data_IF_357205516866
#
_entry.id   IF_357205516866
#
_cell.length_a   1.000
_cell.length_b   1.000
_cell.length_c   1.000
_cell.angle_alpha   90.00
_cell.angle_beta   90.00
_cell.angle_gamma   90.00
#
_symmetry.space_group_name_H-M   'P 1'
#
loop_
_entity.id
_entity.type
_entity.pdbx_description
1 polymer ?
#
# COMPACT_ATOMS: atom_id res chain seq x y z
N UNK A 1 12.94 1.42 -17.19
CA UNK A 1 13.11 2.35 -16.54
C UNK A 1 13.25 3.77 -16.38
N UNK A 2 12.25 4.81 -16.44
CA UNK A 2 12.83 5.86 -16.47
C UNK A 2 12.89 6.48 -15.13
N UNK A 3 14.09 6.47 -14.09
CA UNK A 3 13.93 7.21 -12.65
C UNK A 3 13.97 8.28 -13.15
N UNK A 4 12.69 8.87 -12.88
CA UNK A 4 12.12 10.77 -12.52
C UNK A 4 13.43 11.41 -12.01
N UNK A 5 14.02 12.19 -12.26
CA UNK A 5 14.87 13.15 -11.66
C UNK A 5 13.89 13.80 -11.00
N UNK A 6 14.34 14.72 -9.72
CA UNK A 6 12.95 15.17 -9.06
C UNK A 6 13.26 16.80 -9.67
N UNK A 7 11.74 16.85 -10.18
CA UNK A 7 11.74 17.96 -11.07
C UNK A 7 11.13 19.10 -9.99
N UNK A 8 12.15 19.49 -9.51
CA UNK A 8 12.30 20.88 -8.48
C UNK A 8 12.24 21.84 -9.92
N UNK A 9 11.17 22.60 -9.58
CA UNK A 9 11.32 23.94 -10.29
C UNK A 9 11.81 24.66 -10.72
N UNK A 10 13.68 24.67 -9.78
CA UNK A 10 14.20 25.30 -9.47
C UNK A 10 15.66 25.43 -9.94
N UNK A 11 15.94 23.89 -11.21
CA UNK A 11 16.92 23.97 -12.34
C UNK A 11 18.09 23.28 -10.72
N UNK A 12 18.24 23.01 -9.89
CA UNK A 12 19.32 22.03 -9.72
C UNK A 12 18.80 20.58 -9.57
N UNK A 13 19.28 19.71 -10.56
CA UNK A 13 19.56 18.37 -10.35
C UNK A 13 20.41 18.21 -9.01
N UNK A 14 19.77 16.83 -8.46
CA UNK A 14 20.48 16.07 -7.30
C UNK A 14 20.77 14.84 -7.99
N UNK A 15 22.31 15.03 -7.88
CA UNK A 15 23.21 13.64 -8.34
C UNK A 15 23.08 12.44 -7.25
N UNK A 16 23.11 12.97 -5.84
CA UNK A 16 23.08 12.42 -4.85
C UNK A 16 22.07 11.44 -4.45
N UNK A 17 21.21 11.13 -5.12
CA UNK A 17 19.44 10.82 -5.45
C UNK A 17 19.51 9.59 -6.44
N UNK A 18 20.78 9.26 -6.99
CA UNK A 18 20.39 7.89 -8.09
C UNK A 18 20.92 6.80 -7.57
N UNK A 19 20.08 5.76 -7.67
CA UNK A 19 20.66 4.23 -7.08
C UNK A 19 22.31 4.33 -7.72
N UNK A 20 22.95 4.01 -6.96
CA UNK A 20 24.27 3.97 -7.10
C UNK A 20 25.08 2.46 -7.57
N UNK A 21 23.86 1.45 -7.15
CA UNK A 21 23.65 -0.25 -7.30
C UNK A 21 22.43 -0.30 -7.23
N UNK A 22 21.95 -1.47 -8.29
CA UNK A 22 20.85 -1.86 -8.52
C UNK A 22 20.78 -2.76 -9.66
N UNK A 23 20.07 -3.98 -9.36
CA UNK A 23 19.32 -5.01 -10.54
C UNK A 23 18.56 -5.25 -10.85
N UNK A 24 17.62 -5.69 -12.10
CA UNK A 24 16.74 -5.37 -12.07
C UNK A 24 16.40 -7.30 -12.62
N UNK A 25 15.71 -8.25 -12.43
CA UNK A 25 15.28 -9.41 -12.34
C UNK A 25 13.62 -9.12 -12.51
N UNK A 26 13.64 -10.38 -13.83
CA UNK A 26 12.48 -10.81 -14.36
C UNK A 26 11.91 -12.32 -14.13
N UNK A 27 10.83 -12.54 -13.26
CA UNK A 27 11.03 -14.45 -13.40
C UNK A 27 9.17 -14.74 -14.28
N UNK A 28 9.18 -15.58 -14.12
CA UNK A 28 7.69 -15.77 -14.95
C UNK A 28 6.94 -16.83 -14.28
N UNK A 29 7.73 -17.85 -13.17
CA UNK A 29 6.98 -18.55 -12.38
C UNK A 29 7.13 -18.04 -10.74
N UNK A 30 7.32 -17.21 -11.15
CA UNK A 30 8.40 -16.26 -9.29
C UNK A 30 8.95 -17.36 -8.75
N UNK A 31 9.65 -18.25 -8.90
CA UNK A 31 10.76 -19.08 -8.69
C UNK A 31 12.11 -18.88 -9.17
N UNK A 32 11.92 -19.09 -10.44
CA UNK A 32 13.45 -18.54 -11.11
C UNK A 32 13.40 -17.32 -11.54
N UNK A 33 14.42 -16.48 -11.30
CA UNK A 33 14.68 -14.96 -11.72
C UNK A 33 16.01 -14.69 -12.69
N UNK A 34 15.37 -14.19 -13.75
CA UNK A 34 17.08 -13.88 -14.60
C UNK A 34 17.12 -12.39 -14.77
N UNK A 35 18.47 -12.23 -14.58
CA UNK A 35 18.66 -10.49 -14.43
C UNK A 35 18.57 -10.36 -15.97
N UNK A 36 17.55 -8.58 -16.20
CA UNK A 36 17.68 -8.39 -17.61
C UNK A 36 18.37 -7.11 -17.05
N UNK A 37 18.72 -6.48 -16.02
CA UNK A 37 19.61 -5.42 -15.99
C UNK A 37 20.17 -5.15 -15.04
N UNK A 38 21.38 -4.56 -14.93
CA UNK A 38 22.25 -3.75 -13.74
C UNK A 38 22.54 -2.73 -13.69
N UNK A 39 23.09 -2.30 -12.74
CA UNK A 39 24.43 -1.05 -12.67
C UNK A 39 25.31 -0.76 -13.90
N UNK A 40 25.95 -2.32 -13.59
CA UNK A 40 26.74 -2.10 -14.79
C UNK A 40 26.68 -2.24 -15.96
N UNK A 41 25.31 -2.01 -17.04
CA UNK A 41 25.13 -1.92 -18.01
C UNK A 41 24.63 -0.42 -18.26
N UNK A 42 24.88 0.31 -17.16
CA UNK A 42 24.26 1.61 -17.17
C UNK A 42 25.41 2.21 -18.19
N UNK A 43 24.92 3.09 -18.84
CA UNK A 43 25.24 3.85 -19.89
C UNK A 43 25.47 5.30 -18.22
N UNK A 44 26.53 5.79 -18.79
CA UNK A 44 27.32 7.06 -17.89
C UNK A 44 26.05 8.09 -18.41
N UNK A 45 25.77 9.17 -16.81
CA UNK A 45 24.86 10.00 -17.69
C UNK A 45 25.45 10.88 -18.51
N UNK A 46 26.50 10.83 -18.95
CA UNK A 46 27.23 11.94 -20.02
C UNK A 46 26.64 11.94 -21.12
N UNK A 47 26.39 10.03 -21.68
CA UNK A 47 26.45 9.78 -22.88
C UNK A 47 24.49 10.03 -23.20
N UNK A 48 23.65 10.92 -22.61
CA UNK A 48 22.50 11.17 -22.46
C UNK A 48 22.32 12.32 -23.72
N UNK A 49 23.10 12.19 -24.46
CA UNK A 49 23.05 13.11 -26.12
C UNK A 49 22.26 12.10 -26.60
N UNK A 50 20.54 12.35 -26.61
CA UNK A 50 19.99 11.36 -27.71
C UNK A 50 20.34 10.84 -28.85
N UNK A 51 20.15 9.62 -28.34
CA UNK A 51 20.53 8.17 -29.33
C UNK A 51 19.75 9.29 -30.90
N UNK A 52 20.14 10.04 -31.48
CA UNK A 52 19.34 10.35 -32.57
C UNK A 52 18.64 8.96 -33.30
N UNK A 53 17.39 9.17 -33.10
CA UNK A 53 17.14 8.09 -34.23
C UNK A 53 17.71 7.95 -34.91
N UNK A 54 18.45 6.21 -35.41
CA UNK A 54 19.23 5.83 -36.92
C UNK A 54 18.70 6.44 -37.75
N UNK A 55 19.42 7.51 -38.50
CA UNK A 55 18.84 8.39 -39.51
C UNK A 55 18.22 7.03 -40.63
N UNK A 56 16.78 7.27 -40.85
CA UNK A 56 16.54 6.12 -41.88
C UNK A 56 17.13 6.38 -43.60
N UNK A 57 18.37 5.46 -43.31
CA UNK A 57 18.82 5.64 -44.64
C UNK A 57 18.08 5.17 -46.06
N UNK A 58 17.81 6.00 -46.13
CA UNK A 58 17.10 6.59 -47.49
C UNK A 58 17.14 5.01 -48.57
N UNK A 59 18.03 4.67 -48.35
CA UNK A 59 18.45 3.50 -48.86
C UNK A 59 18.56 2.12 -48.66
N UNK A 60 17.71 1.60 -47.32
CA UNK A 60 17.60 0.88 -46.66
C UNK A 60 16.85 -0.14 -47.44
N UNK A 61 17.24 -1.41 -47.74
CA UNK A 61 16.12 -2.25 -48.79
C UNK A 61 15.03 -2.55 -47.92
N UNK A 62 13.47 -2.25 -48.68
CA UNK A 62 12.11 -2.43 -48.07
C UNK A 62 12.33 -3.40 -47.25
N UNK A 63 12.64 -4.90 -47.52
CA UNK A 63 12.70 -6.13 -46.88
C UNK A 63 13.16 -5.64 -45.44
N UNK A 64 14.61 -4.96 -45.65
CA UNK A 64 15.13 -4.78 -44.17
C UNK A 64 14.04 -3.66 -42.90
N UNK A 65 14.09 -2.81 -43.79
CA UNK A 65 13.21 -2.08 -43.00
C UNK A 65 11.54 -3.01 -42.34
N UNK A 66 11.27 -3.33 -42.87
CA UNK A 66 9.92 -4.68 -42.74
C UNK A 66 9.95 -5.79 -41.83
N UNK A 67 11.21 -6.26 -41.55
CA UNK A 67 11.91 -7.01 -41.04
C UNK A 67 12.62 -6.29 -39.65
N UNK A 68 12.85 -5.10 -39.33
CA UNK A 68 12.83 -4.55 -38.80
C UNK A 68 12.13 -3.89 -37.62
N UNK A 69 11.11 -3.20 -38.18
CA UNK A 69 9.49 -2.96 -37.98
C UNK A 69 8.87 -3.91 -37.24
N UNK A 70 9.03 -5.31 -38.09
CA UNK A 70 8.51 -6.23 -37.48
C UNK A 70 9.07 -7.11 -36.28
N UNK A 71 10.16 -6.97 -36.31
CA UNK A 71 11.42 -7.44 -34.73
C UNK A 71 11.15 -6.53 -33.80
N UNK A 72 10.76 -5.08 -33.80
CA UNK A 72 10.34 -3.52 -32.86
C UNK A 72 9.09 -4.09 -32.26
N UNK A 73 8.17 -4.72 -33.30
CA UNK A 73 6.81 -5.25 -32.70
C UNK A 73 6.79 -6.40 -31.75
N UNK A 74 7.88 -7.02 -32.00
CA UNK A 74 7.81 -8.69 -31.36
C UNK A 74 8.30 -8.08 -30.19
N UNK A 75 9.29 -7.21 -30.19
CA UNK A 75 10.41 -6.44 -29.19
C UNK A 75 9.01 -6.14 -28.26
N UNK A 76 8.42 -5.04 -28.54
CA UNK A 76 7.67 -4.17 -27.89
C UNK A 76 6.44 -5.12 -27.09
N UNK A 77 6.08 -5.86 -28.41
CA UNK A 77 5.35 -7.08 -27.35
C UNK A 77 6.24 -8.23 -26.17
N UNK A 78 7.53 -8.00 -26.19
CA UNK A 78 8.03 -9.31 -25.26
C UNK A 78 8.20 -8.45 -23.65
N UNK A 79 8.43 -6.90 -24.19
CA UNK A 79 9.05 -5.95 -23.07
C UNK A 79 7.97 -5.58 -22.33
N UNK A 80 6.77 -5.69 -22.18
CA UNK A 80 5.64 -5.31 -21.89
C UNK A 80 5.11 -6.06 -19.74
N UNK A 81 6.11 -6.99 -19.68
CA UNK A 81 5.52 -7.94 -18.86
C UNK A 81 5.52 -6.70 -17.37
N UNK A 82 4.90 -6.93 -16.33
CA UNK A 82 4.44 -5.92 -15.38
C UNK A 82 6.04 -6.17 -14.42
N UNK A 83 6.87 -4.77 -14.31
CA UNK A 83 8.08 -5.00 -13.85
C UNK A 83 7.72 -4.78 -12.75
N UNK A 84 8.03 -5.90 -11.92
CA UNK A 84 8.37 -6.10 -10.11
C UNK A 84 9.65 -5.39 -9.60
N UNK A 85 9.44 -4.47 -8.76
CA UNK A 85 10.53 -4.08 -7.81
C UNK A 85 11.24 -5.32 -7.10
N UNK A 86 12.64 -5.60 -7.51
CA UNK A 86 12.83 -6.39 -6.60
C UNK A 86 14.48 -5.76 -5.65
N UNK A 87 14.26 -5.32 -4.65
CA UNK A 87 15.37 -4.90 -4.10
C UNK A 87 16.60 -5.87 -3.24
N UNK A 88 18.14 -5.88 -3.16
CA UNK A 88 18.72 -6.34 -2.68
C UNK A 88 18.76 -6.30 -0.75
N UNK A 89 18.33 -7.66 -0.71
CA UNK A 89 18.28 -7.14 1.31
C UNK A 89 19.55 -7.69 1.69
N UNK A 90 19.80 -6.03 2.58
CA UNK A 90 20.81 -6.28 3.38
C UNK A 90 20.94 -7.53 4.67
N UNK A 91 21.67 -7.42 4.94
CA UNK A 91 21.41 -8.42 6.63
C UNK A 91 21.67 -6.95 7.62
N UNK A 92 20.08 -7.01 8.79
CA UNK A 92 19.91 -6.16 9.01
C UNK A 92 20.60 -6.07 10.54
N UNK A 93 21.14 -4.88 11.10
CA UNK A 93 22.13 -5.24 12.41
C UNK A 93 20.88 -5.94 13.35
N UNK A 94 21.50 -6.63 14.36
CA UNK A 94 21.09 -6.56 15.81
C UNK A 94 19.92 -5.90 16.31
N UNK A 95 18.51 -5.94 16.42
CA UNK A 95 17.81 -5.52 17.03
C UNK A 95 17.78 -5.67 18.37
N UNK A 96 18.10 -4.30 19.57
CA UNK A 96 18.00 -4.64 20.97
C UNK A 96 16.92 -4.19 21.67
N UNK A 97 16.22 -4.73 22.48
CA UNK A 97 15.59 -3.73 23.57
C UNK A 97 16.07 -2.86 23.96
N UNK A 98 15.56 -1.25 24.05
CA UNK A 98 15.67 -0.07 24.11
C UNK A 98 15.32 0.17 25.89
N UNK A 99 16.36 0.39 26.60
CA UNK A 99 16.02 1.21 28.18
C UNK A 99 15.00 2.13 28.19
N UNK A 100 13.78 2.26 28.36
CA UNK A 100 12.80 3.17 27.78
C UNK A 100 13.26 3.90 26.61
N UNK A 101 13.37 3.02 25.58
CA UNK A 101 13.16 3.84 24.52
C UNK A 101 14.37 4.60 23.94
N UNK A 102 15.59 4.84 24.73
CA UNK A 102 16.38 5.30 24.56
C UNK A 102 18.05 4.58 23.79
N UNK A 103 17.91 5.13 22.24
CA UNK A 103 18.98 4.71 21.44
C UNK A 103 20.49 4.19 22.13
N UNK A 104 20.55 5.14 22.66
CA UNK A 104 22.13 5.17 23.30
C UNK A 104 21.15 4.16 24.76
N UNK A 105 20.87 3.34 24.83
CA UNK A 105 20.98 2.40 25.91
C UNK A 105 20.44 0.56 25.94
N UNK A 106 21.19 0.27 24.77
CA UNK A 106 20.40 -1.29 24.37
C UNK A 106 20.84 -2.04 25.54
N UNK A 107 19.72 -3.31 25.31
CA UNK A 107 19.22 -4.17 26.22
C UNK A 107 19.83 -5.14 25.59
N UNK A 108 18.96 -6.59 25.83
CA UNK A 108 19.12 -7.67 25.59
C UNK A 108 18.73 -7.31 23.58
N UNK A 109 19.14 -8.48 22.80
CA UNK A 109 19.03 -8.73 21.45
C UNK A 109 17.77 -9.27 21.49
N UNK A 110 17.09 -8.56 20.40
CA UNK A 110 15.57 -9.61 20.46
C UNK A 110 14.86 -9.88 19.33
N UNK A 111 14.26 -11.50 19.20
CA UNK A 111 14.19 -11.90 17.95
C UNK A 111 12.89 -11.00 16.94
N UNK A 112 12.78 -11.10 15.80
CA UNK A 112 11.89 -10.88 15.42
C UNK A 112 10.35 -11.41 15.67
N UNK A 113 9.59 -10.76 16.00
CA UNK A 113 8.04 -11.48 16.57
C UNK A 113 6.83 -10.52 16.17
N UNK A 114 5.47 -11.01 15.88
CA UNK A 114 4.52 -10.12 16.33
C UNK A 114 4.33 -9.70 17.61
N UNK A 115 2.94 -8.73 17.47
CA UNK A 115 2.21 -8.72 18.79
C UNK A 115 1.76 -9.59 19.84
N UNK A 116 2.35 -9.17 20.95
CA UNK A 116 2.37 -10.55 22.07
C UNK A 116 0.50 -10.81 22.38
N UNK A 117 -0.38 -9.75 22.36
CA UNK A 117 -1.31 -9.83 22.28
C UNK A 117 -2.45 -10.81 21.30
N UNK A 118 -1.63 -11.59 20.32
CA UNK A 118 -2.29 -12.33 19.19
C UNK A 118 -1.39 -13.27 19.48
N UNK A 119 -0.24 -13.65 20.36
CA UNK A 119 0.50 -14.96 20.29
C UNK A 119 0.12 -15.86 20.55
N UNK A 120 -1.31 -16.30 20.98
CA UNK A 120 -2.29 -17.39 21.43
C UNK A 120 -2.99 -18.02 20.12
N UNK A 121 -3.29 -17.15 19.07
CA UNK A 121 -4.33 -16.89 18.41
C UNK A 121 -3.63 -16.98 17.10
N UNK A 122 -2.74 -16.70 17.16
CA UNK A 122 -1.58 -16.38 15.46
C UNK A 122 -0.62 -17.09 15.65
N UNK A 123 -0.08 -17.11 16.64
CA UNK A 123 1.43 -18.07 16.92
C UNK A 123 2.52 -16.64 16.73
N UNK A 124 3.80 -17.36 17.22
CA UNK A 124 4.79 -16.48 16.40
C UNK A 124 5.73 -16.53 15.26
N UNK A 125 6.28 -15.61 15.03
CA UNK A 125 7.44 -15.84 14.10
C UNK A 125 8.13 -17.13 13.57
N UNK A 126 9.01 -17.65 14.43
CA UNK A 126 9.90 -18.54 15.40
C UNK A 126 10.85 -17.98 14.39
N UNK A 127 11.37 -17.14 14.11
CA UNK A 127 12.38 -16.43 13.43
C UNK A 127 13.66 -16.07 14.79
N UNK A 128 14.74 -17.32 14.18
CA UNK A 128 16.27 -16.19 14.79
C UNK A 128 16.76 -14.61 14.72
N UNK A 129 16.86 -14.22 15.95
CA UNK A 129 17.25 -12.87 15.96
C UNK A 129 18.19 -12.51 14.80
N UNK A 130 18.55 -13.45 14.18
CA UNK A 130 20.11 -13.39 12.95
C UNK A 130 18.98 -13.78 11.82
N UNK A 131 17.89 -13.46 11.84
CA UNK A 131 17.39 -14.40 10.39
C UNK A 131 16.99 -13.32 9.43
N UNK A 132 16.97 -13.75 8.41
CA UNK A 132 18.07 -12.80 7.24
C UNK A 132 16.58 -11.77 6.93
N UNK A 133 16.62 -10.74 6.26
CA UNK A 133 15.49 -9.53 6.35
C UNK A 133 14.22 -10.07 5.39
N UNK A 134 14.36 -10.42 4.18
CA UNK A 134 13.60 -11.46 3.42
C UNK A 134 12.65 -12.72 4.42
N UNK A 135 12.87 -13.15 4.77
CA UNK A 135 12.18 -14.10 6.05
C UNK A 135 11.61 -13.41 7.13
N UNK A 136 11.97 -12.16 7.26
CA UNK A 136 11.35 -11.12 8.47
C UNK A 136 10.10 -10.66 7.70
N UNK A 137 9.91 -10.38 6.91
CA UNK A 137 9.32 -9.69 5.86
C UNK A 137 8.35 -10.71 5.18
N UNK A 138 8.46 -11.69 4.76
CA UNK A 138 7.97 -12.67 4.44
C UNK A 138 6.95 -13.23 5.78
N UNK A 139 7.04 -13.58 7.26
CA UNK A 139 7.00 -13.99 8.22
C UNK A 139 5.94 -12.84 8.79
N UNK A 140 5.78 -11.46 8.58
CA UNK A 140 5.39 -10.38 8.83
C UNK A 140 3.94 -10.09 7.92
N UNK A 141 4.40 -10.48 6.48
CA UNK A 141 3.47 -10.49 5.66
C UNK A 141 2.37 -11.37 6.06
N UNK A 142 2.73 -12.82 6.67
CA UNK A 142 1.62 -13.92 6.72
C UNK A 142 1.23 -13.49 7.52
N UNK A 143 1.79 -13.30 8.98
CA UNK A 143 0.86 -12.77 10.34
C UNK A 143 -0.20 -11.35 9.85
N UNK A 144 0.15 -10.92 9.16
CA UNK A 144 -1.07 -9.54 8.84
C UNK A 144 -1.89 -9.72 7.74
N UNK A 145 -1.67 -11.21 7.26
CA UNK A 145 -2.59 -11.50 6.00
C UNK A 145 -3.56 -12.83 6.68
N UNK A 146 -2.87 -13.03 8.07
CA UNK A 146 -3.74 -14.38 8.29
C UNK A 146 -5.05 -14.32 8.58
N UNK A 147 -6.22 -14.78 8.26
CA UNK A 147 -7.44 -14.94 8.29
C UNK A 147 -8.03 -14.60 10.09
N UNK A 148 -7.19 -15.07 10.90
CA UNK A 148 -7.74 -15.27 12.39
C UNK A 148 -6.85 -13.79 13.30
N UNK A 149 -6.22 -12.75 12.40
CA UNK A 149 -5.57 -11.94 12.45
C UNK A 149 -7.02 -10.67 12.48
N UNK A 150 -7.42 -10.05 13.71
CA UNK A 150 -8.72 -9.59 13.52
C UNK A 150 -8.48 -7.99 13.47
N UNK A 151 -7.00 -7.73 13.27
CA UNK A 151 -6.67 -6.05 12.87
C UNK A 151 -6.85 -5.64 11.87
N UNK A 152 -6.17 -5.90 10.80
CA UNK A 152 -6.76 -5.83 9.24
C UNK A 152 -7.77 -5.37 8.70
N UNK A 153 -8.71 -6.57 9.24
CA UNK A 153 -9.85 -6.55 8.64
C UNK A 153 -10.79 -4.87 9.10
N UNK A 154 -10.78 -5.24 10.44
CA UNK A 154 -11.20 -4.00 11.53
C UNK A 154 -10.76 -2.45 10.72
N UNK A 155 -9.66 -2.49 10.39
CA UNK A 155 -8.96 -1.00 9.98
C UNK A 155 -9.18 -0.72 9.00
N UNK A 156 -9.74 -1.93 8.04
CA UNK A 156 -9.32 -1.47 6.33
C UNK A 156 -11.21 -1.46 6.95
N UNK A 157 -11.89 -1.71 7.08
CA UNK A 157 -13.24 -1.53 7.25
C UNK A 157 -14.31 -0.15 8.00
N UNK A 158 -13.06 0.06 8.73
CA UNK A 158 -13.35 1.18 9.28
C UNK A 158 -12.98 2.40 8.54
N UNK A 159 -11.69 2.17 7.87
CA UNK A 159 -11.54 3.52 6.84
C UNK A 159 -12.74 3.23 5.92
N UNK A 160 -13.01 2.41 5.43
CA UNK A 160 -13.74 2.28 4.26
C UNK A 160 -15.43 3.09 4.71
N UNK A 161 -16.13 2.98 6.08
CA UNK A 161 -16.49 3.38 6.83
C UNK A 161 -16.56 5.31 6.75
N UNK A 162 -15.43 5.40 7.70
CA UNK A 162 -14.60 7.00 7.44
C UNK A 162 -14.72 7.54 6.32
N UNK A 163 -14.18 6.77 5.30
CA UNK A 163 -14.69 7.63 4.15
C UNK A 163 -16.34 8.15 3.36
N UNK A 164 -16.80 7.27 3.72
CA UNK A 164 -18.43 7.07 3.38
C UNK A 164 -19.35 8.17 4.32
N UNK A 165 -18.92 8.04 5.78
CA UNK A 165 -19.83 9.00 6.91
C UNK A 165 -18.95 9.83 7.09
N UNK A 166 -17.74 10.28 6.85
CA UNK A 166 -17.07 11.35 7.66
C UNK A 166 -16.24 11.03 9.02
N UNK A 167 -16.66 10.00 9.73
CA UNK A 167 -16.35 9.39 10.88
C UNK A 167 -16.60 7.93 10.90
N UNK A 168 -15.23 7.42 11.30
CA UNK A 168 -15.07 5.87 11.54
C UNK A 168 -16.28 5.69 12.76
N UNK A 169 -16.20 4.42 12.69
CA UNK A 169 -16.92 3.53 13.76
C UNK A 169 -16.13 3.47 15.08
N UNK A 170 -14.53 3.45 14.66
CA UNK A 170 -13.62 3.91 15.77
C UNK A 170 -12.98 5.25 14.86
N UNK A 171 -13.35 6.49 16.01
CA UNK A 171 -13.17 7.95 15.63
C UNK A 171 -11.57 7.90 15.28
N UNK A 172 -10.71 7.03 15.64
CA UNK A 172 -9.33 7.00 15.55
C UNK A 172 -8.46 6.21 14.77
N UNK A 173 -9.09 6.12 13.08
CA UNK A 173 -8.66 5.22 12.31
C UNK A 173 -7.16 4.88 11.93
N UNK A 174 -6.32 5.37 12.70
CA UNK A 174 -5.18 4.93 12.79
C UNK A 174 -4.56 4.60 14.02
N UNK A 175 -5.44 4.20 14.96
CA UNK A 175 -5.11 4.06 16.19
C UNK A 175 -6.29 3.54 17.10
N UNK A 176 -5.84 1.97 16.62
CA UNK A 176 -6.89 1.00 17.16
C UNK A 176 -6.11 -0.03 18.69
N UNK A 177 -5.10 1.13 19.18
CA UNK A 177 -4.67 0.64 20.40
C UNK A 177 -5.34 1.34 21.50
N UNK A 178 -4.52 1.08 22.91
CA UNK A 178 -4.84 1.56 24.13
C UNK A 178 -5.39 2.82 24.57
N UNK A 179 -4.86 3.84 23.44
CA UNK A 179 -4.91 5.52 23.37
C UNK A 179 -6.03 5.91 22.57
N UNK A 180 -6.59 5.07 21.50
CA UNK A 180 -7.32 5.15 20.50
C UNK A 180 -9.05 5.04 21.04
N UNK A 181 -9.92 5.23 20.29
CA UNK A 181 -11.07 5.41 20.63
C UNK A 181 -11.78 4.27 20.72
N UNK A 182 -12.45 3.83 21.45
CA UNK A 182 -13.55 2.84 20.68
C UNK A 182 -14.51 2.62 20.12
N UNK A 183 -14.82 1.56 19.55
CA UNK A 183 -15.94 1.77 18.59
C UNK A 183 -17.32 2.08 18.62
N UNK A 184 -17.80 2.72 18.76
CA UNK A 184 -19.13 3.31 18.96
C UNK A 184 -20.21 2.15 18.72
N UNK A 185 -19.85 1.40 17.56
CA UNK A 185 -20.70 -0.22 17.49
C UNK A 185 -20.16 -1.21 17.21
N UNK A 186 -19.27 -1.59 18.22
CA UNK A 186 -18.66 -2.64 18.18
C UNK A 186 -19.05 -3.79 17.12
N UNK A 187 -20.38 -4.43 17.41
CA UNK A 187 -20.95 -5.84 16.82
C UNK A 187 -20.90 -5.17 15.35
N UNK A 188 -21.06 -4.11 15.01
CA UNK A 188 -21.06 -3.79 13.03
C UNK A 188 -19.58 -4.15 12.95
N UNK A 189 -18.56 -2.84 13.46
CA UNK A 189 -17.29 -3.55 13.15
C UNK A 189 -17.12 -4.58 12.47
N UNK A 190 -17.18 -5.60 14.12
CA UNK A 190 -16.90 -7.06 13.72
C UNK A 190 -17.80 -7.77 12.29
N UNK A 191 -19.24 -7.74 12.31
CA UNK A 191 -20.21 -7.69 11.39
C UNK A 191 -18.87 -7.43 9.85
N UNK A 192 -19.07 -6.26 9.54
CA UNK A 192 -18.30 -5.75 8.29
C UNK A 192 -16.83 -6.12 8.18
N UNK A 193 -15.94 -6.62 9.26
CA UNK A 193 -14.63 -7.11 9.15
C UNK A 193 -14.95 -8.28 8.64
N UNK A 194 -15.77 -9.19 8.88
CA UNK A 194 -16.10 -10.91 8.63
C UNK A 194 -16.43 -10.70 7.52
N UNK A 195 -16.93 -9.25 6.65
CA UNK A 195 -17.83 -9.59 5.49
C UNK A 195 -17.02 -9.32 4.45
N UNK A 196 -15.90 -8.20 4.89
CA UNK A 196 -14.57 -8.03 4.02
C UNK A 196 -14.08 -9.23 3.60
N UNK A 197 -13.36 -9.75 4.80
CA UNK A 197 -12.63 -11.54 4.89
C UNK A 197 -13.44 -12.64 3.88
N UNK A 198 -14.56 -12.58 4.27
CA UNK A 198 -15.64 -13.35 3.42
C UNK A 198 -16.26 -12.98 1.93
N UNK A 199 -15.37 -12.30 1.75
CA UNK A 199 -16.00 -11.26 0.08
C UNK A 199 -14.38 -11.26 -0.15
N UNK A 200 -12.90 -12.07 0.05
CA UNK A 200 -11.95 -11.95 -0.54
C UNK A 200 -11.60 -10.71 -0.64
N UNK A 201 -11.90 -9.73 0.31
CA UNK A 201 -11.40 -8.41 0.84
C UNK A 201 -11.57 -7.54 -0.95
N UNK A 202 -13.05 -8.27 -1.01
CA UNK A 202 -14.01 -7.14 -2.30
C UNK A 202 -14.20 -5.62 -1.77
N UNK A 203 -13.66 -4.38 -1.73
CA UNK A 203 -13.67 -3.31 -1.56
C UNK A 203 -14.79 -2.95 -2.30
N UNK A 204 -14.83 -3.31 -3.30
CA UNK A 204 -16.43 -2.59 -4.07
C UNK A 204 -17.93 -3.23 -3.75
N UNK A 205 -17.75 -4.58 -2.66
CA UNK A 205 -18.73 -5.41 -2.49
C UNK A 205 -18.82 -5.07 -0.76
N UNK A 206 -18.08 -4.31 -0.30
CA UNK A 206 -18.60 -3.46 0.72
C UNK A 206 -18.84 -1.95 0.43
N UNK A 207 -18.15 -1.33 -0.15
CA UNK A 207 -19.27 -0.03 -0.92
C UNK A 207 -20.65 -0.48 -1.01
N UNK A 208 -21.03 -1.38 -1.97
CA UNK A 208 -21.74 -1.39 -1.93
C UNK A 208 -22.70 -2.30 -1.03
N UNK A 209 -22.33 -2.54 0.26
CA UNK A 209 -22.90 -3.17 1.37
C UNK A 209 -23.49 -1.97 1.90
N UNK A 210 -22.62 -1.26 2.39
CA UNK A 210 -22.72 0.19 2.99
C UNK A 210 -23.86 0.89 2.23
N UNK A 211 -23.72 1.84 1.24
CA UNK A 211 -24.44 2.14 0.73
C UNK A 211 -26.13 2.02 0.18
N UNK A 212 -26.07 0.53 0.35
CA UNK A 212 -27.82 0.37 0.42
C UNK A 212 -28.26 -0.17 1.66
N UNK A 213 -27.36 -0.10 2.15
CA UNK A 213 -27.35 0.34 3.69
C UNK A 213 -29.01 0.69 4.65
N UNK A 214 -29.71 0.69 5.18
CA UNK A 214 -30.68 1.87 5.71
C UNK A 214 -30.03 3.30 6.10
N UNK A 215 -29.34 2.74 6.91
CA UNK A 215 -27.91 3.61 7.60
C UNK A 215 -27.63 4.83 6.77
N UNK A 216 -27.39 4.16 5.20
CA UNK A 216 -26.79 5.73 4.07
C UNK A 216 -27.71 6.21 4.06
N UNK A 217 -28.83 5.42 4.15
CA UNK A 217 -30.47 6.16 3.19
C UNK A 217 -31.61 7.07 4.13
N UNK A 218 -30.75 7.43 5.28
CA UNK A 218 -31.27 8.06 6.19
C UNK A 218 -31.50 9.70 6.19
N UNK A 219 -32.62 10.36 6.06
CA UNK A 219 -31.82 11.31 5.99
C UNK A 219 -31.13 12.06 6.55
N UNK A 220 -30.84 13.72 6.65
CA UNK A 220 -29.89 14.40 6.94
C UNK A 220 -30.18 15.58 7.96
N UNK A 221 -31.66 15.63 7.55
CA UNK A 221 -33.06 16.75 8.25
C UNK A 221 -32.83 16.45 10.14
N UNK A 222 -32.79 17.74 10.51
CA UNK A 222 -32.69 17.71 11.79
C UNK A 222 -34.26 18.00 12.23
N UNK A 223 -35.15 18.41 11.75
CA UNK A 223 -36.82 19.35 11.75
C UNK A 223 -37.68 18.12 12.89
N UNK A 224 -37.03 16.93 13.65
CA UNK A 224 -38.16 16.23 14.52
C UNK A 224 -37.13 15.59 15.83
N UNK A 225 -35.62 15.96 16.31
CA UNK A 225 -35.22 15.02 16.61
C UNK A 225 -34.42 16.12 17.63
N UNK A 226 -34.82 17.37 18.46
CA UNK A 226 -34.35 18.02 19.73
C UNK A 226 -33.48 17.05 20.59
N UNK A 227 -34.32 15.91 21.07
CA UNK A 227 -33.60 14.87 21.76
C UNK A 227 -32.19 14.66 21.53
N UNK A 228 -32.66 13.65 20.42
CA UNK A 228 -31.13 12.98 19.82
C UNK A 228 -30.21 14.06 19.57
N UNK A 229 -30.31 15.16 19.23
CA UNK A 229 -29.23 16.08 18.40
C UNK A 229 -28.62 16.56 20.38
N UNK A 230 -29.79 16.89 21.27
CA UNK A 230 -29.00 16.81 22.64
C UNK A 230 -28.19 15.98 23.07
N UNK A 231 -28.32 14.79 23.04
CA UNK A 231 -27.77 13.65 23.56
C UNK A 231 -26.33 13.28 22.37
N UNK A 232 -26.24 13.31 21.15
CA UNK A 232 -25.46 12.88 20.20
C UNK A 232 -25.47 14.06 19.11
N UNK A 233 -24.47 15.46 19.34
CA UNK A 233 -24.87 16.35 18.70
C UNK A 233 -23.57 16.19 17.49
N UNK A 234 -22.80 15.33 17.31
CA UNK A 234 -21.66 14.70 16.63
C UNK A 234 -22.38 13.32 15.77
N UNK A 235 -23.67 13.25 15.63
CA UNK A 235 -23.93 11.66 15.02
C UNK A 235 -23.25 10.73 15.08
N UNK A 236 -22.55 10.58 16.04
CA UNK A 236 -21.62 9.46 16.30
C UNK A 236 -22.42 8.49 16.33
N UNK A 237 -23.67 7.91 16.92
CA UNK A 237 -24.41 6.88 16.48
C UNK A 237 -25.43 6.47 15.99
N UNK A 238 -25.18 7.70 14.77
CA UNK A 238 -25.87 7.53 13.32
C UNK A 238 -27.40 7.32 13.14
N UNK A 239 -28.09 8.18 14.24
CA UNK A 239 -29.63 8.53 14.19
C UNK A 239 -29.77 9.33 13.37
N UNK A 240 -29.33 10.38 12.66
CA UNK A 240 -29.47 10.91 10.89
C UNK A 240 -27.90 10.40 10.49
N UNK A 241 -28.42 10.52 9.14
CA UNK A 241 -27.17 10.91 8.05
C UNK A 241 -26.16 11.87 8.18
N UNK A 242 -24.74 11.97 8.73
CA UNK A 242 -24.22 13.34 8.78
C UNK A 242 -23.70 13.98 7.74
N UNK A 243 -24.27 15.19 7.96
CA UNK A 243 -23.68 16.35 7.10
C UNK A 243 -22.41 16.35 6.62
N UNK A 244 -21.61 16.71 5.74
CA UNK A 244 -20.46 16.50 5.66
C UNK A 244 -20.19 17.69 4.10
N UNK A 245 -19.03 18.57 3.83
CA UNK A 245 -18.57 19.07 2.80
C UNK A 245 -18.01 18.17 1.78
N UNK A 246 -18.11 18.14 0.79
CA UNK A 246 -17.88 17.65 -0.46
C UNK A 246 -16.84 18.34 -0.90
N UNK A 247 -15.70 17.39 -1.56
CA UNK A 247 -14.62 17.75 -2.25
C UNK A 247 -14.91 18.54 -3.53
N UNK A 248 -14.27 19.93 -4.31
CA UNK A 248 -14.66 20.15 -5.17
C UNK A 248 -14.59 19.28 -6.53
N UNK A 249 -14.02 18.62 -6.40
CA UNK A 249 -13.85 17.45 -7.68
C UNK A 249 -14.88 16.66 -7.71
N UNK A 250 -15.09 16.13 -6.16
CA UNK A 250 -16.91 15.27 -6.24
C UNK A 250 -18.06 16.43 -7.00
N UNK A 251 -18.01 17.58 -6.62
CA UNK A 251 -19.20 18.35 -6.85
C UNK A 251 -18.94 18.67 -8.37
N UNK A 252 -18.06 18.89 -9.21
CA UNK A 252 -17.75 18.63 -10.12
C UNK A 252 -18.26 18.04 -11.03
N UNK A 253 -17.74 16.60 -10.35
CA UNK A 253 -18.24 15.60 -11.33
C UNK A 253 -19.33 14.81 -11.07
N UNK A 254 -20.17 15.33 -10.29
CA UNK A 254 -21.82 14.62 -10.39
C UNK A 254 -22.26 15.62 -11.04
#
# INVERSE_FOLDING_TARGET
VVWSRDRSTGGKVYEDRLATAYRIEVSEDAKTWKTVASHADRLSAKFNKRVKAIPSSSNAPAELVAQVDALQKQLTAFTAPPMAYAGTFTQPEPTHRLHRGDHMSPREIVAPEGLALFKDTLGGFHLAPDAPEQQRRIAFAKWITDPRNPLPARVMVNRIWHYIFGTGLVATPSDFGHMGFKPTHPELLDCLANEINKSGWSVKHMHRLIVMSAVYRQSSDMTNSSDDAAKDADVRYLWRFPSRRLDAEVIRDS
#
